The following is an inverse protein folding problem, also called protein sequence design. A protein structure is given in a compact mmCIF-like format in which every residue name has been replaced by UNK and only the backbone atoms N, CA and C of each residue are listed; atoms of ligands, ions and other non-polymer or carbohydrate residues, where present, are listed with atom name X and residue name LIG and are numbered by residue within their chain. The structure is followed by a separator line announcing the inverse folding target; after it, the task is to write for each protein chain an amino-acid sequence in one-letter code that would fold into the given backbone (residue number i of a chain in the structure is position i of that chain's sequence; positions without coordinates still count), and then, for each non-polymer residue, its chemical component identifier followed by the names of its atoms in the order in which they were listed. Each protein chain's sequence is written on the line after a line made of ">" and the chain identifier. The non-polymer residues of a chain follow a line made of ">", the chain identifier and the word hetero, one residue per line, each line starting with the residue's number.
data_IF_731806664029
#
_entry.id   IF_731806664029
#
_cell.length_a   1.000
_cell.length_b   1.000
_cell.length_c   1.000
_cell.angle_alpha   90.00
_cell.angle_beta   90.00
_cell.angle_gamma   90.00
#
_symmetry.space_group_name_H-M   'P 1'
#
loop_
_entity.id
_entity.type
_entity.pdbx_description
1 polymer ?
#
# COMPACT_ATOMS: atom_id res chain seq x y z
N UNK A 1 -51.48 26.91 10.33
CA UNK A 1 -50.18 27.07 10.60
C UNK A 1 -49.43 25.88 11.19
N UNK A 2 -50.38 25.21 11.95
CA UNK A 2 -49.52 23.65 12.43
C UNK A 2 -48.85 22.75 11.82
N UNK A 3 -49.24 22.59 10.60
CA UNK A 3 -48.81 21.81 9.61
C UNK A 3 -47.45 21.84 8.61
N UNK A 4 -47.28 23.46 8.80
CA UNK A 4 -45.91 24.04 8.33
C UNK A 4 -45.15 23.73 8.99
N UNK A 5 -45.31 23.80 10.56
CA UNK A 5 -43.89 23.60 11.68
C UNK A 5 -43.63 22.16 11.88
N UNK A 6 -44.48 20.71 10.92
CA UNK A 6 -44.39 19.35 10.95
C UNK A 6 -42.91 18.86 9.35
N UNK A 7 -43.85 19.82 8.72
CA UNK A 7 -42.89 19.54 7.36
C UNK A 7 -41.25 19.53 7.66
N UNK A 8 -41.29 21.06 8.18
CA UNK A 8 -39.45 21.89 8.23
C UNK A 8 -38.68 20.39 9.58
N UNK A 9 -39.22 20.15 10.52
CA UNK A 9 -38.83 18.73 11.34
C UNK A 9 -38.55 17.80 10.52
N UNK A 10 -39.25 17.24 9.88
CA UNK A 10 -38.63 15.76 9.19
C UNK A 10 -37.45 16.35 7.76
N UNK A 11 -37.64 17.47 7.18
CA UNK A 11 -36.24 17.73 6.32
C UNK A 11 -34.90 17.82 7.06
N UNK A 12 -34.82 18.35 8.72
CA UNK A 12 -34.10 18.59 9.66
C UNK A 12 -33.09 17.17 9.96
N UNK A 13 -34.47 16.66 9.80
CA UNK A 13 -33.95 14.88 10.72
C UNK A 13 -33.06 14.04 9.47
N UNK A 14 -32.85 14.34 8.08
CA UNK A 14 -32.26 13.63 6.96
C UNK A 14 -30.99 13.95 6.68
N UNK A 15 -30.27 15.47 7.67
CA UNK A 15 -29.21 15.80 7.30
C UNK A 15 -27.93 15.24 7.86
N UNK A 16 -27.89 14.43 8.82
CA UNK A 16 -27.26 13.99 10.22
C UNK A 16 -27.05 12.50 9.94
N UNK A 17 -26.18 11.80 8.75
CA UNK A 17 -25.35 11.02 9.31
C UNK A 17 -24.68 10.67 7.86
N UNK A 18 -23.76 12.18 8.21
CA UNK A 18 -22.29 11.63 7.54
C UNK A 18 -21.75 10.85 8.28
N UNK A 19 -21.88 9.77 8.07
CA UNK A 19 -20.96 8.81 9.26
C UNK A 19 -19.22 9.14 8.35
N UNK A 20 -18.95 10.01 8.87
CA UNK A 20 -17.23 10.22 8.36
C UNK A 20 -16.77 8.63 9.16
N UNK A 21 -17.07 7.48 8.53
CA UNK A 21 -15.78 6.31 8.98
C UNK A 21 -14.71 7.06 8.31
N UNK A 22 -14.06 6.94 9.66
CA UNK A 22 -12.36 7.67 9.31
C UNK A 22 -11.83 6.38 8.57
N UNK A 23 -12.22 6.37 7.29
CA UNK A 23 -10.85 5.71 6.55
C UNK A 23 -9.64 5.53 6.86
N UNK A 24 -9.13 4.66 7.64
CA UNK A 24 -7.51 4.04 8.27
C UNK A 24 -7.20 4.34 7.64
N UNK A 25 -5.71 5.44 7.36
CA UNK A 25 -5.26 6.07 6.31
C UNK A 25 -4.26 4.50 6.26
N UNK A 26 -4.20 3.93 4.95
CA UNK A 26 -3.42 3.05 4.58
C UNK A 26 -1.74 3.35 4.95
N UNK A 27 -1.29 1.99 5.39
CA UNK A 27 0.31 2.36 5.67
C UNK A 27 0.99 1.60 4.91
N UNK A 28 1.68 2.86 4.15
CA UNK A 28 2.76 2.28 3.01
C UNK A 28 4.20 2.85 3.61
N UNK A 29 4.50 1.59 4.53
CA UNK A 29 5.55 1.62 5.03
C UNK A 29 5.90 0.14 5.32
N UNK A 30 7.26 -0.75 5.47
CA UNK A 30 7.93 -1.97 6.20
C UNK A 30 9.04 -1.06 7.27
N UNK A 31 8.19 -1.83 8.32
CA UNK A 31 9.10 -1.36 10.20
C UNK A 31 9.74 0.24 9.81
N UNK A 32 8.72 1.19 9.43
CA UNK A 32 8.68 2.55 9.03
C UNK A 32 10.09 2.81 8.36
N UNK A 33 10.64 2.19 6.98
CA UNK A 33 11.19 2.47 6.04
C UNK A 33 9.91 2.67 4.74
N UNK A 34 10.30 3.47 4.59
CA UNK A 34 9.19 4.20 3.11
C UNK A 34 9.96 4.44 2.25
N UNK A 35 9.16 4.77 1.10
CA UNK A 35 9.46 5.62 -0.67
C UNK A 35 10.63 6.53 0.15
N UNK A 36 11.37 7.20 -1.19
CA UNK A 36 11.87 8.29 -1.04
C UNK A 36 12.81 8.28 0.23
N UNK A 37 13.30 7.37 1.24
CA UNK A 37 14.71 6.97 2.12
C UNK A 37 15.26 6.99 1.49
N UNK A 38 17.01 7.10 2.07
CA UNK A 38 18.29 6.98 1.88
C UNK A 38 18.75 5.22 1.81
N UNK A 39 19.65 4.86 1.41
CA UNK A 39 20.13 3.66 2.03
C UNK A 39 20.46 3.98 3.59
N UNK A 40 21.13 4.67 4.09
CA UNK A 40 21.45 5.13 5.57
C UNK A 40 20.05 5.32 6.21
N UNK A 41 19.20 6.36 5.89
CA UNK A 41 17.91 5.84 6.54
C UNK A 41 17.11 4.45 6.86
N UNK A 42 17.43 3.86 5.56
CA UNK A 42 16.58 2.28 5.70
C UNK A 42 17.82 1.48 6.88
N UNK A 43 19.24 1.54 6.72
CA UNK A 43 20.31 0.82 7.28
C UNK A 43 19.85 1.15 8.55
N UNK A 44 20.02 1.99 8.88
CA UNK A 44 19.66 2.71 10.70
C UNK A 44 17.93 2.17 10.91
N UNK A 45 17.08 1.62 10.33
CA UNK A 45 16.04 1.25 10.44
C UNK A 45 15.93 -0.23 10.90
N UNK A 46 16.82 -0.72 9.82
CA UNK A 46 16.38 -2.56 9.48
C UNK A 46 17.86 -3.60 9.49
N UNK A 47 18.64 -2.36 9.43
CA UNK A 47 20.24 -3.01 8.99
C UNK A 47 20.60 -3.38 7.92
N UNK A 48 21.46 -3.86 7.93
CA UNK A 48 22.28 -3.96 6.49
C UNK A 48 21.07 -4.89 5.93
N UNK A 49 21.74 -5.22 4.27
CA UNK A 49 21.13 -6.45 3.48
C UNK A 49 21.99 -7.69 3.56
N UNK A 50 21.34 -8.61 2.89
CA UNK A 50 22.37 -9.88 2.68
C UNK A 50 22.98 -9.58 1.38
N UNK A 51 22.26 -9.16 0.59
CA UNK A 51 22.67 -9.14 -1.01
C UNK A 51 22.38 -7.52 -1.83
N UNK A 52 23.20 -7.27 -2.00
CA UNK A 52 22.81 -6.11 -3.30
C UNK A 52 23.77 -6.46 -4.52
N UNK A 53 22.78 -6.27 -5.73
CA UNK A 53 23.10 -6.40 -7.11
C UNK A 53 22.07 -5.13 -7.51
N UNK A 54 23.04 -4.35 -9.10
CA UNK A 54 21.53 -3.93 -9.97
C UNK A 54 20.74 -5.03 -10.56
N UNK A 55 19.71 -4.07 -11.13
CA UNK A 55 18.51 -5.35 -11.84
C UNK A 55 17.86 -3.74 -12.20
N UNK A 56 16.27 -4.66 -13.01
CA UNK A 56 15.56 -3.79 -13.92
C UNK A 56 14.04 -4.04 -13.11
N UNK A 57 13.12 -2.65 -12.92
CA UNK A 57 12.29 -3.38 -12.88
C UNK A 57 11.14 -2.99 -13.89
N UNK A 58 10.76 -3.80 -15.00
CA UNK A 58 10.83 -2.98 -16.21
C UNK A 58 11.65 -2.54 -16.59
N UNK A 59 11.36 -1.27 -17.44
CA UNK A 59 12.40 -0.24 -17.55
C UNK A 59 13.32 0.29 -16.46
N UNK A 60 12.88 0.63 -15.52
CA UNK A 60 14.08 1.05 -14.73
C UNK A 60 14.73 0.35 -13.87
N UNK A 61 15.97 0.48 -14.43
CA UNK A 61 17.30 0.38 -13.67
C UNK A 61 17.49 0.48 -12.05
N UNK A 62 17.48 -0.12 -11.24
CA UNK A 62 17.80 -0.39 -9.61
C UNK A 62 18.55 -1.05 -8.84
N UNK A 63 18.99 -0.47 -8.11
CA UNK A 63 20.11 -0.96 -6.52
C UNK A 63 18.66 -1.60 -6.34
N UNK A 64 19.19 -3.20 -5.80
CA UNK A 64 18.32 -3.97 -4.77
C UNK A 64 18.97 -4.25 -4.23
N UNK A 65 18.55 -4.37 -2.88
CA UNK A 65 19.16 -4.59 -1.80
C UNK A 65 17.56 -6.11 -0.95
N UNK A 66 18.37 -6.87 -0.70
CA UNK A 66 17.99 -8.27 -0.11
C UNK A 66 18.10 -9.11 1.10
N UNK A 67 17.20 -8.89 1.74
CA UNK A 67 16.87 -9.33 2.81
C UNK A 67 16.15 -10.62 2.90
N UNK A 68 15.70 -11.16 4.14
CA UNK A 68 15.33 -12.61 4.12
C UNK A 68 13.68 -13.16 2.82
N UNK A 69 12.89 -12.05 3.70
CA UNK A 69 11.72 -12.12 2.57
C UNK A 69 11.28 -10.41 2.55
N UNK A 70 12.26 -9.84 1.98
CA UNK A 70 11.95 -8.80 1.90
C UNK A 70 13.20 -8.27 1.05
N UNK A 71 12.85 -7.30 -0.24
CA UNK A 71 13.72 -6.60 -1.22
C UNK A 71 13.26 -5.19 -1.29
N UNK A 72 13.83 -4.37 -1.27
CA UNK A 72 13.83 -3.11 -1.21
C UNK A 72 15.14 -2.39 -2.75
N UNK A 73 14.37 -1.46 -3.64
CA UNK A 73 15.08 -1.50 -4.57
C UNK A 73 14.77 -0.03 -4.75
N UNK A 74 16.44 1.24 -4.88
CA UNK A 74 16.41 2.05 -5.10
C UNK A 74 16.44 2.66 -6.35
N UNK A 75 15.85 3.56 -7.04
CA UNK A 75 16.33 4.05 -7.99
C UNK A 75 18.21 4.21 -8.42
N UNK A 76 18.67 4.30 -9.30
CA UNK A 76 19.89 4.45 -9.43
C UNK A 76 20.44 5.42 -9.23
N UNK A 77 19.85 6.66 -9.93
CA UNK A 77 20.13 8.15 -10.21
C UNK A 77 19.69 8.62 -8.99
N UNK A 78 18.80 8.85 -8.35
CA UNK A 78 18.39 9.44 -7.49
C UNK A 78 18.59 9.07 -5.84
N UNK A 79 19.20 7.86 -5.98
CA UNK A 79 19.68 6.62 -4.91
C UNK A 79 18.48 6.47 -3.68
N UNK A 80 16.68 6.93 -3.90
CA UNK A 80 16.26 7.30 -3.36
C UNK A 80 15.25 5.80 -3.46
N UNK A 81 15.05 4.87 -2.63
CA UNK A 81 13.64 3.66 -2.28
C UNK A 81 12.36 4.44 -3.29
N UNK A 82 12.36 3.21 -4.23
CA UNK A 82 11.32 3.48 -5.15
C UNK A 82 10.71 2.01 -5.61
N UNK A 83 11.04 1.11 -4.32
CA UNK A 83 10.04 -0.01 -4.40
C UNK A 83 10.34 -0.97 -3.25
N UNK A 84 9.41 -1.44 -2.65
CA UNK A 84 9.77 -2.64 -1.01
C UNK A 84 8.73 -3.95 -1.23
N UNK A 85 9.28 -4.90 -1.87
CA UNK A 85 8.41 -6.25 -1.69
C UNK A 85 8.36 -6.67 -0.18
N UNK A 86 7.58 -7.48 -0.20
CA UNK A 86 7.48 -8.00 1.51
C UNK A 86 6.73 -9.52 1.02
N UNK A 87 7.15 -9.96 1.76
CA UNK A 87 6.59 -11.47 1.73
C UNK A 87 6.87 -12.03 3.45
N UNK A 88 7.55 -11.48 4.14
CA UNK A 88 7.69 -11.37 5.39
C UNK A 88 6.67 -11.96 6.34
N UNK A 89 6.50 -13.14 6.85
CA UNK A 89 4.95 -13.60 7.27
C UNK A 89 4.83 -13.22 8.81
N UNK A 90 5.92 -12.56 9.33
CA UNK A 90 6.11 -12.22 10.70
C UNK A 90 5.60 -9.92 10.69
N UNK A 91 5.65 -9.74 9.08
CA UNK A 91 5.13 -8.53 8.91
C UNK A 91 3.53 -8.47 9.14
N UNK A 92 3.29 -7.42 10.44
CA UNK A 92 2.03 -6.44 10.00
C UNK A 92 1.58 -5.18 9.83
N UNK A 93 1.14 -4.72 9.03
CA UNK A 93 0.87 -3.25 8.89
C UNK A 93 -0.15 -2.33 10.34
N UNK A 94 0.00 -1.28 10.19
CA UNK A 94 -0.78 -0.92 11.39
C UNK A 94 -2.31 -0.85 11.48
N UNK A 95 -2.63 -1.26 10.44
CA UNK A 95 -4.41 -1.81 9.92
C UNK A 95 -4.32 -3.55 10.03
N UNK A 96 -3.61 -4.13 10.34
CA UNK A 96 -2.95 -5.44 11.00
C UNK A 96 -3.51 -6.30 9.67
N UNK A 97 -3.10 -5.38 8.32
CA UNK A 97 -2.77 -6.49 6.87
C UNK A 97 -1.68 -6.71 7.12
N UNK A 98 -1.53 -8.52 6.86
CA UNK A 98 -0.15 -9.44 6.49
C UNK A 98 -0.64 -9.80 5.54
N UNK A 99 1.04 -10.55 5.19
CA UNK A 99 0.75 -12.03 4.44
C UNK A 99 -0.42 -13.21 5.26
N UNK A 100 -1.30 -13.46 4.45
CA UNK A 100 -2.27 -14.17 5.06
C UNK A 100 -3.87 -13.52 4.98
N UNK A 101 -3.76 -12.09 5.13
CA UNK A 101 -4.78 -11.78 5.08
C UNK A 101 -5.65 -12.09 4.02
N UNK A 102 -7.38 -12.04 4.50
CA UNK A 102 -8.58 -12.47 3.23
C UNK A 102 -8.94 -10.64 2.55
N UNK A 103 -9.43 -11.47 1.27
CA UNK A 103 -9.94 -10.54 1.00
C UNK A 103 -11.10 -9.43 1.88
N UNK A 104 -11.68 -10.24 2.66
CA UNK A 104 -13.15 -9.20 3.74
C UNK A 104 -11.63 -8.52 4.40
N UNK A 105 -11.11 -8.80 5.28
CA UNK A 105 -10.17 -7.92 5.93
C UNK A 105 -9.44 -7.11 5.20
N UNK A 106 -9.38 -7.15 3.94
CA UNK A 106 -8.87 -6.01 3.34
C UNK A 106 -10.02 -4.69 3.32
N UNK A 107 -11.01 -4.88 2.68
CA UNK A 107 -12.34 -4.58 1.90
C UNK A 107 -12.57 -3.56 3.56
N UNK A 108 -12.76 -4.61 5.06
CA UNK A 108 -12.95 -4.10 6.02
C UNK A 108 -11.70 -2.78 6.27
N UNK A 109 -10.97 -3.21 6.55
CA UNK A 109 -9.57 -2.02 6.76
C UNK A 109 -9.15 -0.76 5.63
N UNK A 110 -9.45 -0.91 4.25
CA UNK A 110 -8.93 -0.45 3.57
C UNK A 110 -9.96 0.13 2.66
N UNK A 111 -11.36 -0.40 2.44
CA UNK A 111 -12.08 -0.42 1.38
C UNK A 111 -12.00 -1.18 0.46
N UNK A 112 -12.91 -0.61 -1.23
CA UNK A 112 -12.40 -1.31 -2.09
C UNK A 112 -11.13 -0.32 -3.12
N UNK A 113 -10.44 -1.40 -3.00
CA UNK A 113 -8.91 -1.10 -3.88
C UNK A 113 -9.50 -1.33 -5.04
N UNK A 114 -8.47 -0.70 -6.23
CA UNK A 114 -8.58 -1.05 -7.72
C UNK A 114 -7.67 -2.64 -7.97
N UNK A 115 -8.83 -3.31 -8.73
CA UNK A 115 -8.08 -4.42 -9.12
C UNK A 115 -7.73 -4.57 -10.19
N UNK A 116 -6.69 -5.14 -10.86
CA UNK A 116 -5.70 -5.30 -11.69
C UNK A 116 -5.44 -6.65 -12.03
N UNK A 117 -4.97 -7.39 -13.10
CA UNK A 117 -3.94 -8.21 -13.61
C UNK A 117 -2.61 -7.85 -14.06
N UNK A 118 -1.39 -8.20 -13.13
CA UNK A 118 -0.35 -7.64 -14.25
C UNK A 118 0.27 -9.21 -14.24
N UNK A 119 0.99 -9.66 -15.41
CA UNK A 119 1.85 -10.49 -15.71
C UNK A 119 1.30 -11.52 -14.80
N UNK A 120 -0.14 -11.79 -15.02
CA UNK A 120 -0.98 -13.17 -14.34
C UNK A 120 -1.43 -13.07 -13.26
N UNK A 121 -0.78 -11.95 -12.20
CA UNK A 121 -1.27 -12.32 -11.02
C UNK A 121 -2.12 -11.10 -10.45
N UNK A 122 -3.34 -11.48 -9.70
CA UNK A 122 -4.40 -10.13 -9.42
C UNK A 122 -4.23 -9.91 -8.12
N UNK A 123 -3.92 -8.47 -8.47
CA UNK A 123 -3.44 -7.08 -7.59
C UNK A 123 -4.82 -6.28 -7.06
N UNK A 124 -4.82 -6.20 -5.35
CA UNK A 124 -5.66 -4.86 -5.28
C UNK A 124 -4.76 -4.10 -4.90
N UNK A 125 -5.15 -2.57 -5.51
CA UNK A 125 -4.18 -1.53 -5.45
C UNK A 125 -4.86 -0.45 -4.81
N UNK A 126 -4.21 0.31 -3.80
CA UNK A 126 -4.53 1.63 -3.19
C UNK A 126 -3.44 2.09 -3.56
N UNK A 127 -3.59 3.49 -3.47
CA UNK A 127 -3.04 4.85 -3.76
C UNK A 127 -2.69 5.79 -2.52
N UNK A 128 -1.93 6.54 -2.20
CA UNK A 128 -1.42 7.44 -1.01
C UNK A 128 -2.42 8.79 -1.60
N UNK A 129 -3.59 9.05 -0.62
CA UNK A 129 -4.39 10.16 -0.81
C UNK A 129 -3.26 11.42 -1.24
N UNK A 130 -2.34 11.65 -0.18
CA UNK A 130 -1.09 12.92 -0.27
C UNK A 130 -0.64 13.00 -1.47
N UNK A 131 0.21 11.58 -2.10
CA UNK A 131 0.53 11.01 -2.96
C UNK A 131 0.59 10.24 -3.99
N UNK A 132 -0.04 10.31 -4.92
CA UNK A 132 -0.66 9.35 -5.61
C UNK A 132 -0.15 8.84 -6.76
N UNK A 133 1.00 8.73 -6.49
CA UNK A 133 2.14 7.76 -7.71
C UNK A 133 2.43 6.74 -6.74
N UNK A 134 2.48 7.45 -4.84
CA UNK A 134 2.63 6.09 -4.10
C UNK A 134 1.29 5.15 -4.32
N UNK A 135 1.73 3.58 -4.30
CA UNK A 135 0.99 2.78 -4.34
C UNK A 135 1.25 1.32 -3.32
N UNK A 136 -0.27 0.69 -2.48
CA UNK A 136 0.20 -0.43 -2.26
C UNK A 136 -0.50 -1.51 -3.13
N UNK A 137 0.28 -2.39 -3.13
CA UNK A 137 -0.64 -3.24 -4.12
C UNK A 137 -0.11 -4.81 -3.15
N UNK A 138 -1.41 -5.81 -3.28
CA UNK A 138 -1.31 -6.76 -2.58
C UNK A 138 -1.94 -8.10 -3.24
N UNK A 139 -0.96 -8.42 -3.63
CA UNK A 139 -1.03 -9.95 -4.62
C UNK A 139 -2.24 -10.84 -4.21
N UNK A 140 -3.25 -10.73 -4.34
CA UNK A 140 -4.21 -11.66 -3.95
C UNK A 140 -4.84 -13.30 -4.67
N UNK A 141 -3.78 -13.27 -5.81
CA UNK A 141 -3.92 -14.25 -6.99
C UNK A 141 -4.62 -15.44 -6.30
N UNK A 142 -4.67 -15.98 -5.19
CA UNK A 142 -5.07 -16.84 -4.19
C UNK A 142 -6.20 -17.11 -3.52
N UNK A 143 -6.15 -15.78 -3.35
CA UNK A 143 -7.68 -15.34 -2.43
C UNK A 143 -7.37 -14.82 -1.05
N UNK A 144 -5.84 -14.62 -0.64
CA UNK A 144 -5.30 -13.97 0.02
C UNK A 144 -4.27 -13.53 0.04
N UNK A 145 -4.01 -12.71 0.90
CA UNK A 145 -2.68 -11.74 0.62
C UNK A 145 -1.22 -12.55 0.38
N UNK A 146 -0.62 -12.63 -0.61
CA UNK A 146 0.69 -13.93 -0.99
C UNK A 146 1.81 -12.83 -0.69
N UNK A 147 1.81 -11.28 -0.96
CA UNK A 147 3.02 -10.45 -1.26
C UNK A 147 2.62 -8.89 -1.15
N UNK A 148 2.89 -8.09 -0.09
CA UNK A 148 2.66 -6.67 -0.14
C UNK A 148 3.95 -5.98 -0.75
N UNK A 149 3.28 -4.99 -1.85
CA UNK A 149 4.92 -4.31 -2.63
C UNK A 149 4.04 -3.24 -2.53
N UNK A 150 5.25 -2.33 -2.22
CA UNK A 150 4.56 -0.38 -1.86
C UNK A 150 5.61 -0.10 -2.87
N UNK A 151 5.46 0.81 -3.91
CA UNK A 151 6.25 1.66 -4.71
C UNK A 151 5.81 2.91 -5.30
N UNK A 152 6.71 3.55 -5.70
CA UNK A 152 6.22 4.74 -6.94
C UNK A 152 6.51 5.09 -8.44
N UNK A 153 7.04 3.55 -8.80
CA UNK A 153 6.62 3.13 -10.14
C UNK A 153 5.25 2.86 -10.18
N UNK A 154 5.51 3.06 -12.06
CA UNK A 154 3.88 3.06 -13.03
C UNK A 154 3.75 1.32 -12.49
N UNK A 155 2.61 0.96 -12.45
CA UNK A 155 2.37 -0.22 -12.42
C UNK A 155 2.28 -1.28 -13.56
N UNK A 156 2.68 -0.75 -14.88
CA UNK A 156 3.25 -1.51 -16.03
C UNK A 156 4.95 -1.73 -15.62
N UNK A 157 5.20 -1.32 -14.72
CA UNK A 157 7.12 -1.58 -14.16
C UNK A 157 6.45 -3.32 -13.76
N UNK A 158 5.82 -3.69 -13.34
CA UNK A 158 5.24 -4.82 -13.27
C UNK A 158 4.65 -5.96 -14.27
N UNK A 159 4.67 -5.62 -15.40
CA UNK A 159 4.53 -6.37 -16.57
C UNK A 159 5.71 -7.36 -16.74
#
# INVERSE_FOLDING_TARGET
>A
MKKILLVCLIIIFNLTATSFAMQREVDFSYKKVSLGMSYEEMVNLIGEPKVQFVTFIGEYAVDEYVYNDVRIDFDLNTKKIVFISIKDKKYENNQGVKIGSTLYKLNKEYGKGEKQIINGKKYYIYQHEQNPDDKLLLDVSNGYVEKIIIMNLPTGALE
#
